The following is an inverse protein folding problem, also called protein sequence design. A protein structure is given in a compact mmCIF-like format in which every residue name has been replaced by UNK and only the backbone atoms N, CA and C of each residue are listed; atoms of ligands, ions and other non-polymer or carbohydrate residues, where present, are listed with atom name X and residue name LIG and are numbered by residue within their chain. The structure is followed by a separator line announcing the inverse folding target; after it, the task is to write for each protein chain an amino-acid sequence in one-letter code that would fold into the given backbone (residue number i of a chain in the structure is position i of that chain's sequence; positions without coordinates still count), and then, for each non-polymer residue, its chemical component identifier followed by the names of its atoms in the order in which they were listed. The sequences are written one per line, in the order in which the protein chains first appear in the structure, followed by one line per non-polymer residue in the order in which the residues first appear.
data_IF_044660776872
#
_entry.id   IF_044660776872
#
_cell.length_a   1.000
_cell.length_b   1.000
_cell.length_c   1.000
_cell.angle_alpha   90.00
_cell.angle_beta   90.00
_cell.angle_gamma   90.00
#
_symmetry.space_group_name_H-M   'P 1'
#
loop_
_entity.id
_entity.type
_entity.pdbx_description
1 polymer ?
#
# COMPACT_ATOMS: atom_id res chain seq x y z
N UNK A 1 23.64 -2.80 23.03
CA UNK A 1 22.29 -3.69 23.01
C UNK A 1 21.43 -3.03 23.62
N UNK A 2 20.93 -2.03 25.07
CA UNK A 2 19.84 -1.84 25.77
C UNK A 2 19.00 -0.31 24.72
N UNK A 3 20.26 0.45 23.75
CA UNK A 3 19.41 1.22 23.16
C UNK A 3 18.83 1.19 21.46
N UNK A 4 19.12 -0.64 21.34
CA UNK A 4 18.15 -1.05 20.02
C UNK A 4 16.82 -1.73 20.88
N UNK A 5 16.93 -2.58 22.30
CA UNK A 5 15.63 -2.14 22.97
C UNK A 5 15.07 -1.92 23.36
N UNK A 6 15.65 0.10 23.59
CA UNK A 6 14.42 0.90 23.62
C UNK A 6 14.10 1.63 22.21
N UNK A 7 14.95 1.28 21.26
CA UNK A 7 13.99 2.20 19.97
C UNK A 7 12.86 0.83 19.63
N UNK A 8 12.86 -0.52 19.91
CA UNK A 8 11.72 -1.21 20.13
C UNK A 8 10.94 -1.37 21.20
N UNK A 9 11.02 -0.40 21.71
CA UNK A 9 9.96 -0.18 22.65
C UNK A 9 8.94 0.87 22.68
N UNK A 10 9.06 1.76 21.56
CA UNK A 10 8.85 3.02 20.80
C UNK A 10 6.86 2.39 20.22
N UNK A 11 6.32 3.23 20.59
CA UNK A 11 4.62 2.66 20.47
C UNK A 11 4.73 2.85 18.63
N UNK A 12 5.42 3.64 17.99
CA UNK A 12 5.57 3.19 16.49
C UNK A 12 5.72 1.96 15.87
N UNK A 13 6.62 0.82 16.59
CA UNK A 13 6.66 -0.35 16.06
C UNK A 13 5.27 -0.92 15.93
N UNK A 14 4.31 -0.43 16.76
CA UNK A 14 2.80 -1.46 17.14
C UNK A 14 2.16 -0.58 16.38
N UNK A 15 1.81 0.60 16.03
CA UNK A 15 1.36 1.29 15.27
C UNK A 15 1.60 0.41 13.63
N UNK A 16 2.66 0.37 13.49
CA UNK A 16 3.18 -0.26 12.11
C UNK A 16 3.03 -1.75 11.84
N UNK A 17 2.74 -2.65 12.86
CA UNK A 17 2.54 -3.67 13.23
C UNK A 17 1.28 -3.80 12.61
N UNK A 18 0.16 -3.33 13.22
CA UNK A 18 -1.23 -2.92 12.87
C UNK A 18 -1.65 -2.45 11.95
N UNK A 19 -1.10 -1.68 11.86
CA UNK A 19 -1.05 -1.13 10.12
C UNK A 19 -0.65 -2.08 8.85
N UNK A 20 0.01 -2.72 9.02
CA UNK A 20 0.48 -3.85 8.11
C UNK A 20 -0.10 -4.73 7.95
N UNK A 21 -1.15 -5.82 9.16
CA UNK A 21 -2.02 -6.37 9.33
C UNK A 21 -3.35 -5.83 8.61
N UNK A 22 -3.87 -4.78 9.29
CA UNK A 22 -4.93 -4.01 8.91
C UNK A 22 -4.96 -3.79 7.28
N UNK A 23 -3.36 -3.77 6.61
CA UNK A 23 -3.97 -3.38 5.07
C UNK A 23 -3.94 -4.30 4.40
N UNK A 24 -3.87 -5.85 5.02
CA UNK A 24 -4.26 -7.30 4.26
C UNK A 24 -5.97 -6.95 3.74
N UNK A 25 -7.01 -6.85 5.11
CA UNK A 25 -8.23 -6.97 4.47
C UNK A 25 -8.45 -5.61 4.17
N UNK A 26 -8.13 -4.61 4.15
CA UNK A 26 -8.69 -3.08 3.49
C UNK A 26 -8.09 -3.15 1.93
N UNK A 27 -7.23 -3.70 1.62
CA UNK A 27 -6.51 -3.95 0.34
C UNK A 27 -7.42 -4.72 -0.12
N UNK A 28 -7.78 -5.89 0.32
CA UNK A 28 -9.12 -6.93 -0.58
C UNK A 28 -10.08 -6.12 -0.47
N UNK A 29 -10.58 -4.89 0.12
CA UNK A 29 -11.70 -4.62 -0.14
C UNK A 29 -11.79 -3.49 -1.44
N UNK A 30 -10.24 -2.99 -1.33
CA UNK A 30 -10.27 -1.96 -2.50
C UNK A 30 -10.20 -2.51 -3.46
N UNK A 31 -9.27 -3.50 -3.21
CA UNK A 31 -9.11 -4.42 -4.79
C UNK A 31 -10.37 -4.73 -5.41
N UNK A 32 -11.24 -5.72 -4.72
CA UNK A 32 -12.67 -5.62 -4.61
C UNK A 32 -13.65 -4.88 -5.42
N UNK A 33 -13.11 -3.66 -4.91
CA UNK A 33 -14.09 -2.18 -5.73
C UNK A 33 -13.59 -2.10 -6.53
N UNK A 34 -12.13 -1.40 -6.93
CA UNK A 34 -11.51 -1.69 -8.19
C UNK A 34 -11.92 -2.64 -9.41
N UNK A 35 -11.93 -4.13 -8.84
CA UNK A 35 -12.49 -4.96 -9.66
C UNK A 35 -13.63 -4.75 -10.38
N UNK A 36 -14.89 -4.82 -9.40
CA UNK A 36 -15.92 -4.14 -9.42
C UNK A 36 -16.25 -3.18 -10.92
N UNK A 37 -15.69 -1.44 -10.18
CA UNK A 37 -15.61 -0.88 -11.17
C UNK A 37 -14.81 -1.26 -12.41
N UNK A 38 -14.03 -1.73 -12.38
CA UNK A 38 -13.54 -2.43 -13.97
C UNK A 38 -13.87 -2.84 -14.60
N UNK A 39 -15.50 -4.22 -14.40
CA UNK A 39 -16.05 -4.67 -14.81
C UNK A 39 -16.75 -3.81 -14.97
N UNK A 40 -17.61 -2.74 -14.80
CA UNK A 40 -18.73 -1.72 -15.28
C UNK A 40 -17.82 -0.75 -16.34
N UNK A 41 -16.54 -0.52 -16.37
CA UNK A 41 -15.88 -0.13 -17.41
C UNK A 41 -15.10 -0.41 -18.68
N UNK A 42 -15.58 -1.72 -19.06
CA UNK A 42 -15.11 -2.77 -19.95
C UNK A 42 -14.92 -1.70 -21.42
N UNK A 43 -15.99 -0.92 -21.71
CA UNK A 43 -16.30 -0.16 -22.56
C UNK A 43 -15.35 1.41 -22.82
N UNK A 44 -15.07 1.61 -21.63
CA UNK A 44 -14.47 2.96 -21.18
C UNK A 44 -12.68 3.10 -21.91
N UNK A 45 -12.02 4.00 -22.18
CA UNK A 45 -10.78 4.18 -22.45
C UNK A 45 -9.90 3.62 -21.73
N UNK A 46 -8.68 2.97 -22.16
CA UNK A 46 -7.93 2.48 -21.30
C UNK A 46 -7.62 3.25 -20.38
N UNK A 47 -7.37 4.94 -20.63
CA UNK A 47 -6.74 5.93 -19.59
C UNK A 47 -7.72 6.07 -18.26
N UNK A 48 -8.91 5.75 -18.76
CA UNK A 48 -10.11 6.03 -17.92
C UNK A 48 -10.26 4.86 -16.44
N UNK A 49 -9.74 3.58 -17.18
CA UNK A 49 -9.33 2.00 -16.23
C UNK A 49 -8.43 2.29 -15.80
N UNK A 50 -7.19 2.57 -16.00
CA UNK A 50 -5.94 2.86 -15.57
C UNK A 50 -5.96 4.27 -14.47
N UNK A 51 -6.35 4.79 -15.13
CA UNK A 51 -6.60 6.27 -13.86
C UNK A 51 -7.51 5.54 -12.29
N UNK A 52 -8.57 4.63 -12.49
CA UNK A 52 -9.38 3.80 -11.72
C UNK A 52 -8.44 2.70 -10.77
N UNK A 53 -7.67 2.51 -11.68
CA UNK A 53 -6.68 1.52 -10.76
C UNK A 53 -5.77 2.06 -10.10
N UNK A 54 -4.94 3.51 -10.80
CA UNK A 54 -4.36 4.39 -10.28
C UNK A 54 -5.07 4.73 -8.81
N UNK A 55 -6.09 5.39 -8.59
CA UNK A 55 -6.66 5.62 -7.64
C UNK A 55 -6.92 4.77 -6.58
N UNK A 56 -7.29 3.45 -7.02
CA UNK A 56 -7.20 2.46 -6.10
C UNK A 56 -6.36 2.05 -5.24
N UNK A 57 -4.68 2.66 -6.05
CA UNK A 57 -3.58 2.02 -5.37
C UNK A 57 -3.30 3.34 -4.45
N UNK A 58 -3.55 4.14 -4.70
CA UNK A 58 -3.35 5.96 -3.86
C UNK A 58 -4.26 5.62 -3.17
N UNK A 59 -5.24 5.18 -2.92
CA UNK A 59 -6.11 5.22 -1.87
C UNK A 59 -5.78 4.08 -0.69
N UNK A 60 -5.51 3.23 -1.20
CA UNK A 60 -4.22 1.79 -0.15
C UNK A 60 -3.63 2.55 0.33
N UNK A 61 -2.50 3.39 -0.14
CA UNK A 61 -1.59 4.18 0.33
C UNK A 61 -1.93 4.91 1.68
N UNK A 62 -2.95 6.17 0.78
CA UNK A 62 -3.84 6.99 1.99
C UNK A 62 -4.39 6.32 3.17
N UNK A 63 -4.81 4.99 3.06
CA UNK A 63 -5.84 4.32 4.00
C UNK A 63 -4.68 3.85 5.57
N UNK A 64 -3.41 3.42 4.73
CA UNK A 64 -2.62 2.72 5.28
C UNK A 64 -1.71 3.69 6.44
N UNK A 65 -2.22 5.36 5.75
CA UNK A 65 -1.04 6.08 6.26
C UNK A 65 -2.27 6.70 7.87
N UNK A 66 -3.52 6.77 7.43
CA UNK A 66 -4.42 7.07 7.92
C UNK A 66 -4.50 5.94 9.38
N UNK A 67 -4.44 4.59 9.02
CA UNK A 67 -4.70 3.91 10.01
C UNK A 67 -3.34 3.56 10.81
N UNK A 68 -2.26 4.12 10.12
CA UNK A 68 -0.82 3.97 11.29
C UNK A 68 -1.10 5.58 12.19
N UNK A 69 -1.78 6.42 11.29
CA UNK A 69 -2.05 7.91 12.41
C UNK A 69 -2.64 7.55 13.31
N UNK A 70 -3.87 6.83 13.25
CA UNK A 70 -5.08 6.32 13.99
C UNK A 70 -4.61 5.50 15.03
N UNK A 71 -3.70 4.69 15.08
CA UNK A 71 -2.99 3.60 16.01
C UNK A 71 -1.84 4.42 16.77
N UNK A 72 -1.79 5.83 16.39
CA UNK A 72 -0.21 6.50 16.89
C UNK A 72 -1.07 7.59 17.69
N UNK A 73 -2.08 8.32 17.56
CA UNK A 73 -3.11 8.31 18.87
C UNK A 73 -3.80 8.20 19.31
N UNK A 74 -4.25 6.73 19.69
CA UNK A 74 -4.60 5.74 20.27
C UNK A 74 -3.99 5.56 21.49
N UNK A 75 -2.32 5.04 21.14
CA UNK A 75 -1.35 5.13 21.99
C UNK A 75 -1.34 6.26 22.90
N UNK A 76 -1.06 7.24 22.25
CA UNK A 76 -1.31 8.70 23.24
C UNK A 76 -2.38 8.87 24.34
N UNK A 77 -3.38 8.64 23.81
CA UNK A 77 -4.74 8.74 24.07
C UNK A 77 -4.85 8.11 25.46
N UNK A 78 -4.26 6.98 25.47
CA UNK A 78 -4.52 5.72 26.63
C UNK A 78 -3.42 6.76 27.53
N UNK A 79 -2.21 6.99 27.33
CA UNK A 79 -1.52 7.79 28.21
C UNK A 79 -2.07 8.81 29.31
N UNK A 80 -3.38 9.93 28.51
CA UNK A 80 -3.77 11.16 29.19
C UNK A 80 -5.17 10.41 29.54
N UNK A 81 -5.82 9.42 29.07
CA UNK A 81 -7.52 9.29 29.37
C UNK A 81 -7.21 8.15 30.90
N UNK A 82 -6.59 8.20 31.20
CA UNK A 82 -6.63 6.95 32.60
C UNK A 82 -7.62 7.54 33.76
N UNK A 83 -7.97 8.86 33.36
CA UNK A 83 -9.34 9.62 34.34
C UNK A 83 -10.49 9.53 34.05
N UNK A 84 -11.34 9.21 32.87
CA UNK A 84 -12.37 9.35 32.85
C UNK A 84 -13.49 8.11 32.06
N UNK A 85 -13.98 7.31 32.56
CA UNK A 85 -15.11 6.32 32.18
C UNK A 85 -15.29 5.35 31.91
N UNK A 86 -15.86 4.41 32.63
CA UNK A 86 -16.15 2.87 32.30
C UNK A 86 -17.70 2.68 32.08
N UNK A 87 -17.99 2.25 31.13
CA UNK A 87 -19.30 2.02 31.22
C UNK A 87 -19.55 0.81 30.24
N UNK A 88 -20.46 -0.45 30.63
CA UNK A 88 -20.32 -1.66 30.50
C UNK A 88 -21.19 -1.83 29.09
N UNK A 89 -20.97 -2.81 28.14
CA UNK A 89 -21.61 -3.35 26.96
C UNK A 89 -21.10 -5.31 26.89
N UNK A 90 -22.08 -5.94 26.93
CA UNK A 90 -22.18 -7.10 27.04
C UNK A 90 -21.19 -8.17 25.69
N UNK A 91 -20.52 -9.04 25.82
CA UNK A 91 -19.45 -9.61 25.03
C UNK A 91 -19.95 -11.16 25.20
N UNK A 92 -20.82 -11.71 24.15
CA UNK A 92 -21.17 -12.68 23.48
C UNK A 92 -20.66 -12.96 22.06
N UNK A 93 -19.44 -12.66 21.86
CA UNK A 93 -19.24 -13.59 20.84
C UNK A 93 -17.17 -14.15 20.67
N UNK A 94 -16.87 -15.50 20.91
CA UNK A 94 -15.36 -15.23 20.27
C UNK A 94 -14.34 -15.27 21.39
N UNK A 95 -14.58 -16.67 22.01
CA UNK A 95 -12.91 -16.59 23.10
C UNK A 95 -11.92 -17.14 21.89
N UNK A 96 -12.04 -17.36 20.60
CA UNK A 96 -11.27 -17.88 19.67
C UNK A 96 -10.95 -16.61 19.00
N UNK A 97 -11.49 -15.74 18.99
CA UNK A 97 -10.77 -14.46 17.73
C UNK A 97 -10.06 -13.69 19.18
N UNK A 98 -10.84 -13.78 20.64
CA UNK A 98 -9.65 -13.13 20.95
C UNK A 98 -8.35 -13.33 21.43
N UNK A 99 -8.04 -15.15 21.75
CA UNK A 99 -7.50 -15.50 21.77
C UNK A 99 -6.00 -14.87 20.52
N UNK A 100 -6.36 -15.14 19.71
CA UNK A 100 -5.85 -14.96 17.79
C UNK A 100 -5.35 -13.47 18.27
N UNK A 101 -6.32 -12.48 18.25
CA UNK A 101 -6.04 -10.96 18.51
C UNK A 101 -4.57 -10.70 19.51
N UNK A 102 -4.83 -11.93 20.67
CA UNK A 102 -3.84 -11.70 21.43
C UNK A 102 -2.68 -12.32 21.05
N UNK A 103 -2.37 -13.16 20.52
CA UNK A 103 -1.19 -14.13 20.17
C UNK A 103 -0.97 -13.11 18.96
N UNK A 104 -1.51 -12.58 18.54
CA UNK A 104 -1.06 -11.34 17.29
C UNK A 104 -0.36 -10.79 18.17
N UNK A 105 -0.79 -9.58 19.07
CA UNK A 105 -0.60 -8.84 20.03
C UNK A 105 1.04 -8.89 20.83
N UNK A 106 1.40 -10.06 20.65
CA UNK A 106 2.53 -10.64 21.49
C UNK A 106 3.50 -10.96 20.80
N UNK A 107 3.07 -11.32 19.31
CA UNK A 107 4.30 -11.80 18.68
C UNK A 107 4.58 -9.74 17.38
N UNK A 108 3.76 -9.04 17.63
CA UNK A 108 3.71 -7.78 16.28
C UNK A 108 5.49 -7.22 16.12
N UNK A 109 6.01 -7.06 17.62
CA UNK A 109 7.61 -7.09 17.28
C UNK A 109 8.56 -7.95 16.35
N UNK A 110 7.74 -9.19 16.28
CA UNK A 110 8.46 -10.24 15.49
C UNK A 110 7.78 -10.40 14.20
N UNK A 111 6.72 -9.90 14.21
CA UNK A 111 6.49 -9.64 12.39
C UNK A 111 6.97 -8.69 12.01
N UNK A 112 7.48 -7.12 12.74
CA UNK A 112 7.64 -5.85 12.19
C UNK A 112 9.10 -6.60 11.96
N UNK A 113 9.48 -7.37 12.40
CA UNK A 113 11.80 -7.22 12.14
C UNK A 113 11.47 -8.62 10.62
N UNK A 114 10.62 -9.25 10.87
CA UNK A 114 10.36 -9.97 9.42
C UNK A 114 10.00 -8.85 8.33
N UNK A 115 8.94 -8.32 8.89
CA UNK A 115 8.63 -7.41 7.26
C UNK A 115 9.87 -6.32 6.90
N UNK A 116 10.62 -5.83 7.88
CA UNK A 116 11.85 -5.26 8.41
C UNK A 116 12.77 -5.80 7.08
N UNK A 117 13.22 -6.90 7.30
CA UNK A 117 14.05 -7.88 6.34
C UNK A 117 13.33 -8.03 5.09
N UNK A 118 12.24 -8.26 4.93
CA UNK A 118 11.31 -8.03 3.60
C UNK A 118 12.05 -7.26 3.13
N UNK A 119 11.64 -6.00 3.84
CA UNK A 119 11.33 -4.10 2.91
C UNK A 119 13.21 -3.82 2.38
N UNK A 120 13.92 -4.62 3.68
CA UNK A 120 15.41 -4.39 2.77
C UNK A 120 15.97 -5.59 1.87
N UNK A 121 15.52 -6.64 1.44
CA UNK A 121 15.32 -7.72 0.43
C UNK A 121 15.05 -7.00 -0.88
N UNK A 122 13.47 -6.18 -0.51
CA UNK A 122 13.14 -5.89 -2.06
C UNK A 122 13.26 -4.14 -2.44
N UNK A 123 14.03 -3.80 -1.19
CA UNK A 123 14.35 -2.14 -1.47
C UNK A 123 15.97 -2.59 -2.23
N UNK A 124 16.64 -3.54 -1.59
CA UNK A 124 17.94 -3.44 -2.34
C UNK A 124 18.50 -4.16 -3.75
N UNK A 125 17.11 -4.98 -4.10
CA UNK A 125 16.51 -5.79 -5.53
C UNK A 125 16.05 -4.68 -6.24
N UNK A 126 15.43 -3.45 -6.06
CA UNK A 126 14.89 -2.40 -6.60
C UNK A 126 15.49 -1.13 -6.85
N UNK A 127 16.90 -0.91 -5.97
CA UNK A 127 18.18 -0.82 -6.32
C UNK A 127 19.23 -0.93 -6.90
N UNK A 128 19.14 -2.49 -7.16
CA UNK A 128 20.05 -3.14 -8.33
C UNK A 128 19.24 -2.93 -9.56
N UNK A 129 18.33 -3.30 -9.55
CA UNK A 129 17.14 -2.25 -11.00
C UNK A 129 17.92 -1.58 -11.21
N UNK A 130 17.80 -0.32 -10.71
CA UNK A 130 17.90 0.76 -10.77
C UNK A 130 18.80 1.10 -11.73
N UNK A 131 20.06 0.64 -10.85
CA UNK A 131 21.51 0.36 -11.26
C UNK A 131 21.65 -0.09 -12.00
N UNK A 132 21.10 -1.06 -12.84
CA UNK A 132 21.65 -1.70 -13.81
C UNK A 132 20.56 -1.23 -15.10
N UNK A 133 19.17 -0.19 -14.76
CA UNK A 133 19.28 0.59 -16.09
C UNK A 133 20.23 1.90 -16.04
N UNK A 134 20.43 2.10 -15.20
CA UNK A 134 21.45 3.66 -15.31
C UNK A 134 22.55 3.18 -16.12
N UNK A 135 23.28 2.08 -15.66
CA UNK A 135 24.72 1.51 -16.60
C UNK A 135 24.23 1.26 -17.85
N UNK A 136 23.01 1.09 -18.30
CA UNK A 136 22.68 0.39 -19.99
C UNK A 136 22.58 1.83 -20.38
N UNK A 137 21.74 3.16 -19.35
CA UNK A 137 21.75 3.95 -19.69
C UNK A 137 23.13 4.97 -20.57
N UNK A 138 24.12 4.61 -19.55
CA UNK A 138 25.53 5.93 -20.17
C UNK A 138 26.68 4.92 -20.34
N UNK A 139 26.35 3.04 -20.88
CA UNK A 139 27.35 2.88 -20.92
C UNK A 139 26.89 2.15 -22.66
N UNK A 140 27.72 1.87 -23.69
CA UNK A 140 27.91 0.99 -24.76
C UNK A 140 26.52 1.72 -25.95
N UNK A 141 26.55 3.08 -25.91
CA UNK A 141 25.50 3.58 -26.26
C UNK A 141 26.42 3.79 -28.08
N UNK A 142 25.67 3.81 -29.11
CA UNK A 142 26.03 3.74 -30.25
C UNK A 142 25.87 4.96 -30.88
N UNK A 143 26.44 6.09 -31.59
CA UNK A 143 26.38 6.98 -32.21
C UNK A 143 24.81 7.11 -32.60
N UNK A 144 23.81 7.45 -32.52
CA UNK A 144 22.41 7.57 -32.94
C UNK A 144 22.54 8.55 -34.55
N UNK A 145 22.53 7.87 -35.56
CA UNK A 145 22.31 8.19 -37.06
C UNK A 145 21.63 9.38 -37.28
N UNK A 146 21.99 10.94 -37.87
CA UNK A 146 21.00 11.66 -37.99
C UNK A 146 20.01 11.58 -38.69
N UNK A 147 19.80 10.95 -39.89
CA UNK A 147 18.73 10.13 -40.23
C UNK A 147 17.63 9.67 -38.86
N UNK A 148 17.91 9.35 -38.05
CA UNK A 148 17.61 8.52 -36.77
C UNK A 148 16.73 9.54 -35.85
N UNK A 149 17.98 10.76 -35.57
CA UNK A 149 17.36 11.53 -34.89
C UNK A 149 16.06 12.77 -35.28
N UNK A 150 16.67 13.29 -36.60
CA UNK A 150 15.76 14.01 -37.44
C UNK A 150 14.13 13.21 -37.54
N UNK A 151 14.41 12.07 -37.69
CA UNK A 151 12.60 11.42 -37.85
C UNK A 151 12.17 11.43 -36.03
N UNK A 152 13.08 11.20 -34.94
CA UNK A 152 12.59 11.39 -33.59
C UNK A 152 12.29 12.66 -32.97
N UNK A 153 12.79 13.70 -34.00
CA UNK A 153 12.32 15.43 -33.45
C UNK A 153 11.09 14.91 -34.48
N UNK A 154 10.90 14.60 -35.07
CA UNK A 154 9.38 15.04 -35.99
C UNK A 154 8.18 14.26 -35.03
N UNK A 155 8.61 12.91 -34.61
CA UNK A 155 8.03 12.03 -34.11
C UNK A 155 7.51 12.65 -32.14
N UNK A 156 8.98 13.58 -32.11
CA UNK A 156 8.53 13.95 -30.23
C UNK A 156 7.37 15.59 -31.12
N UNK A 157 7.32 16.19 -31.61
CA UNK A 157 6.87 17.31 -32.15
C UNK A 157 5.46 16.59 -32.41
N UNK A 158 5.21 15.70 -33.27
CA UNK A 158 3.79 14.99 -33.45
C UNK A 158 3.37 14.55 -32.34
N UNK A 159 3.67 13.76 -31.41
CA UNK A 159 2.87 13.47 -30.20
C UNK A 159 2.46 14.21 -28.97
N UNK A 160 3.95 15.74 -28.82
CA UNK A 160 3.80 17.01 -28.04
C UNK A 160 4.40 16.85 -26.82
N UNK A 161 4.89 16.30 -26.98
CA UNK A 161 6.23 15.69 -25.39
C UNK A 161 7.40 16.92 -25.50
N UNK A 162 7.95 16.93 -24.55
CA UNK A 162 9.07 18.05 -24.63
C UNK A 162 10.34 17.72 -25.41
N UNK A 163 10.79 18.86 -26.27
CA UNK A 163 11.76 18.18 -27.01
C UNK A 163 13.14 17.99 -26.10
N UNK A 164 12.92 17.69 -25.36
CA UNK A 164 14.57 17.72 -24.22
C UNK A 164 14.84 16.20 -23.85
N UNK A 165 14.07 15.44 -24.53
CA UNK A 165 14.02 13.84 -24.46
C UNK A 165 14.92 13.54 -25.80
N UNK A 166 15.61 12.68 -25.56
CA UNK A 166 17.12 11.93 -26.40
C UNK A 166 16.73 10.75 -26.77
N UNK A 167 16.97 10.51 -28.10
CA UNK A 167 17.10 8.86 -28.78
C UNK A 167 18.34 8.56 -28.54
N UNK A 168 18.89 7.41 -28.01
CA UNK A 168 19.88 6.53 -28.05
C UNK A 168 20.36 4.65 -28.24
N UNK A 169 20.90 4.39 -28.93
CA UNK A 169 20.72 3.55 -30.13
C UNK A 169 21.82 2.93 -28.73
N UNK A 170 21.09 1.75 -28.22
CA UNK A 170 22.31 0.67 -27.01
C UNK A 170 22.14 -0.63 -27.64
N UNK A 171 23.60 -1.06 -27.53
CA UNK A 171 24.12 -2.59 -27.59
C UNK A 171 23.88 -3.69 -26.65
N UNK A 172 23.56 -3.22 -25.91
CA UNK A 172 23.10 -3.89 -24.45
C UNK A 172 21.84 -3.98 -24.11
N UNK A 173 20.72 -2.86 -24.58
CA UNK A 173 19.18 -2.47 -24.07
C UNK A 173 18.35 -3.91 -24.88
N UNK A 174 17.97 -4.77 -24.46
CA UNK A 174 17.07 -6.26 -24.96
C UNK A 174 15.72 -5.75 -25.50
N UNK A 175 15.46 -4.55 -24.62
CA UNK A 175 14.05 -3.72 -25.45
C UNK A 175 13.77 -2.23 -25.72
N UNK A 176 13.22 -1.85 -26.75
CA UNK A 176 12.98 -0.51 -26.12
C UNK A 176 12.23 -0.02 -24.66
N UNK A 177 13.05 1.34 -24.12
CA UNK A 177 12.72 1.71 -23.31
C UNK A 177 13.02 3.19 -22.53
N UNK A 178 11.97 3.87 -22.00
CA UNK A 178 12.27 4.81 -21.78
C UNK A 178 13.11 5.08 -19.83
N UNK A 179 14.32 5.81 -19.76
CA UNK A 179 15.00 6.02 -19.04
C UNK A 179 15.53 7.20 -18.36
N UNK A 180 14.83 7.99 -17.17
CA UNK A 180 15.49 8.72 -16.14
C UNK A 180 13.95 9.42 -16.02
N UNK A 181 14.17 10.59 -15.36
CA UNK A 181 12.93 11.37 -14.53
C UNK A 181 12.86 12.75 -14.87
N UNK A 182 14.38 13.53 -15.09
CA UNK A 182 14.74 15.20 -15.63
C UNK A 182 14.56 15.22 -16.96
N UNK A 183 15.40 13.94 -17.27
CA UNK A 183 15.85 14.09 -18.67
C UNK A 183 15.90 12.43 -19.28
N UNK A 184 14.53 12.55 -19.56
CA UNK A 184 14.33 10.80 -19.95
C UNK A 184 15.24 10.42 -21.70
N UNK A 185 15.34 9.66 -21.76
CA UNK A 185 16.44 9.08 -22.65
C UNK A 185 15.16 8.28 -23.46
N UNK A 186 15.06 7.74 -24.50
CA UNK A 186 14.59 6.92 -25.33
C UNK A 186 15.79 5.90 -25.68
N UNK A 187 15.95 4.67 -25.19
CA UNK A 187 17.06 3.59 -25.63
C UNK A 187 15.93 3.02 -26.56
N UNK A 188 17.03 2.36 -27.70
CA UNK A 188 16.55 1.76 -29.06
C UNK A 188 17.38 0.34 -29.36
N UNK A 189 17.02 -0.60 -29.21
CA UNK A 189 18.01 -1.57 -28.64
C UNK A 189 18.67 -1.77 -30.71
N UNK A 190 19.84 -2.16 -30.65
CA UNK A 190 20.40 -2.23 -32.12
C UNK A 190 19.89 -3.40 -33.03
N UNK A 191 19.26 -4.18 -32.39
CA UNK A 191 18.76 -5.18 -32.62
C UNK A 191 17.50 -5.12 -33.75
N UNK A 192 16.25 -4.18 -32.68
CA UNK A 192 15.57 -3.68 -33.32
C UNK A 192 15.45 -2.80 -34.23
N UNK A 193 16.47 -1.87 -34.30
CA UNK A 193 17.07 -1.17 -35.53
C UNK A 193 17.70 -2.09 -36.88
N UNK A 194 18.01 -2.82 -36.68
CA UNK A 194 18.91 -3.56 -37.78
C UNK A 194 17.23 -4.66 -38.59
N UNK A 195 16.55 -5.13 -37.62
CA UNK A 195 15.66 -6.53 -38.38
C UNK A 195 14.39 -5.45 -37.86
N UNK A 196 14.03 -4.56 -38.38
CA UNK A 196 12.89 -3.49 -38.12
C UNK A 196 12.96 -2.45 -39.45
N UNK A 197 11.50 -1.76 -40.47
CA UNK A 197 11.66 -1.08 -41.29
C UNK A 197 11.71 0.30 -40.67
N UNK A 198 11.54 1.24 -41.47
CA UNK A 198 11.37 2.24 -41.10
C UNK A 198 10.11 2.86 -40.24
N UNK A 199 9.24 2.34 -40.76
CA UNK A 199 7.47 2.28 -40.42
C UNK A 199 7.64 1.49 -39.11
N UNK A 200 7.47 0.31 -39.09
CA UNK A 200 8.08 -0.21 -38.06
C UNK A 200 8.63 0.61 -36.74
N UNK A 201 9.55 0.63 -36.86
CA UNK A 201 10.43 1.72 -35.83
C UNK A 201 9.64 3.26 -35.51
N UNK A 202 9.21 3.41 -36.76
CA UNK A 202 7.97 4.45 -35.78
C UNK A 202 6.95 4.54 -35.33
N UNK A 203 6.69 3.25 -35.35
CA UNK A 203 5.59 2.74 -34.90
C UNK A 203 5.96 2.71 -32.88
N UNK A 204 6.86 1.90 -32.58
CA UNK A 204 7.58 1.51 -31.72
C UNK A 204 8.52 3.00 -30.58
N UNK A 205 8.26 3.75 -31.19
CA UNK A 205 8.78 5.08 -30.93
C UNK A 205 7.92 5.96 -30.57
N UNK A 206 6.34 6.19 -31.52
CA UNK A 206 5.23 6.29 -30.73
C UNK A 206 4.27 5.87 -29.53
N UNK A 207 5.29 4.45 -29.95
CA UNK A 207 4.50 3.82 -28.07
C UNK A 207 5.64 4.13 -27.14
N UNK A 208 6.58 4.51 -26.55
CA UNK A 208 7.47 5.00 -26.23
C UNK A 208 7.66 6.20 -25.61
N UNK A 209 7.31 7.41 -27.11
CA UNK A 209 6.93 8.29 -26.83
C UNK A 209 5.95 8.97 -26.15
N UNK A 210 4.36 8.00 -26.10
CA UNK A 210 3.39 7.78 -25.14
C UNK A 210 3.57 7.72 -23.87
N UNK A 211 4.47 6.40 -23.57
CA UNK A 211 4.89 6.91 -22.11
C UNK A 211 5.46 7.73 -21.69
N UNK A 212 6.27 7.99 -21.73
CA UNK A 212 7.12 9.67 -22.12
C UNK A 212 6.11 11.11 -21.17
N UNK A 213 4.69 10.96 -22.59
CA UNK A 213 3.90 11.84 -22.69
C UNK A 213 2.76 12.12 -21.64
N UNK A 214 2.75 10.56 -21.11
CA UNK A 214 1.61 10.68 -19.89
C UNK A 214 2.89 10.32 -18.46
N UNK A 215 3.84 10.65 -18.97
CA UNK A 215 5.06 10.38 -16.99
C UNK A 215 5.07 9.22 -16.60
N UNK A 216 4.90 8.36 -17.46
CA UNK A 216 4.56 6.91 -16.91
C UNK A 216 5.88 6.25 -15.74
N UNK A 217 6.71 6.69 -15.69
CA UNK A 217 8.23 7.10 -14.75
C UNK A 217 7.78 7.25 -13.23
N UNK A 218 7.11 8.77 -13.37
CA UNK A 218 6.46 9.02 -12.05
C UNK A 218 5.84 8.23 -11.37
N UNK A 219 4.49 7.67 -12.05
CA UNK A 219 3.88 6.36 -11.49
C UNK A 219 4.36 5.50 -11.29
N UNK A 220 5.53 5.21 -12.09
CA UNK A 220 6.12 3.77 -11.88
C UNK A 220 6.65 3.60 -10.87
N UNK A 221 7.33 4.43 -10.67
CA UNK A 221 8.27 4.85 -9.32
C UNK A 221 7.65 5.33 -7.71
N UNK A 222 6.32 5.70 -8.04
CA UNK A 222 5.67 5.59 -6.74
C UNK A 222 5.15 4.45 -6.76
N UNK A 223 4.55 3.70 -7.48
CA UNK A 223 4.07 2.20 -7.81
C UNK A 223 5.25 1.32 -7.20
N UNK A 224 6.75 1.36 -7.48
CA UNK A 224 7.23 0.80 -6.96
C UNK A 224 7.38 0.86 -5.35
N UNK A 225 7.74 1.94 -5.07
CA UNK A 225 7.70 2.21 -3.77
C UNK A 225 6.54 1.82 -2.58
N UNK A 226 5.57 2.07 -3.17
CA UNK A 226 4.23 1.65 -2.37
C UNK A 226 4.44 -0.59 -2.42
N UNK A 227 4.73 -0.85 -3.42
CA UNK A 227 4.47 -2.50 -3.62
C UNK A 227 5.87 -2.86 -2.98
N UNK A 228 6.97 -2.13 -2.55
CA UNK A 228 8.42 -2.35 -2.05
C UNK A 228 8.15 -2.52 -0.28
N UNK A 229 7.02 -1.49 0.22
CA UNK A 229 6.57 -1.49 1.33
C UNK A 229 5.58 -2.47 1.71
N UNK A 230 4.42 -2.63 0.85
CA UNK A 230 3.51 -3.76 0.83
C UNK A 230 3.68 -4.83 0.19
N UNK A 231 5.49 -5.81 0.24
CA UNK A 231 5.43 -6.57 -1.28
C UNK A 231 4.85 -7.79 -0.65
N UNK A 232 4.69 -8.45 0.52
CA UNK A 232 3.68 -9.08 1.00
C UNK A 232 1.75 -9.32 0.70
N UNK A 233 1.69 -8.18 -0.15
CA UNK A 233 -0.05 -7.53 -0.09
C UNK A 233 -0.27 -8.21 -1.17
N UNK A 234 -1.05 -9.69 -1.49
CA UNK A 234 -1.14 -10.37 -3.17
C UNK A 234 -2.16 -8.96 -3.48
N UNK A 235 -3.09 -8.29 -2.75
CA UNK A 235 -4.19 -6.85 -3.70
C UNK A 235 -3.63 -5.94 -4.27
N UNK A 236 -2.57 -5.69 -3.20
CA UNK A 236 -1.70 -4.49 -3.88
C UNK A 236 -0.91 -4.96 -5.18
N UNK A 237 -0.35 -6.21 -4.83
CA UNK A 237 0.52 -6.72 -6.37
C UNK A 237 -0.19 -6.93 -7.45
N UNK A 238 -2.08 -7.05 -7.08
CA UNK A 238 -3.01 -7.32 -8.27
C UNK A 238 -3.29 -5.80 -8.91
N UNK A 239 -3.63 -5.08 -7.99
CA UNK A 239 -3.60 -3.64 -8.62
C UNK A 239 -2.87 -2.89 -9.29
N UNK A 240 -1.62 -3.52 -8.89
CA UNK A 240 -0.06 -2.98 -9.59
C UNK A 240 -0.54 -3.55 -11.00
N UNK A 241 -0.87 -4.95 -11.03
CA UNK A 241 -0.92 -5.47 -12.55
C UNK A 241 -1.82 -5.04 -13.40
N UNK A 242 -2.94 -4.42 -12.54
CA UNK A 242 -4.21 -3.80 -13.90
C UNK A 242 -2.93 -2.54 -14.07
N UNK A 243 -2.33 -1.82 -13.03
CA UNK A 243 -2.00 -0.57 -13.73
C UNK A 243 -1.06 -0.98 -14.87
N UNK A 244 -0.54 -2.03 -14.50
CA UNK A 244 0.72 -2.25 -15.37
C UNK A 244 0.10 -2.41 -16.84
N UNK A 245 -1.21 -3.01 -16.85
CA UNK A 245 -1.95 -3.66 -17.92
C UNK A 245 -2.80 -2.31 -18.95
N UNK A 246 -3.26 -1.72 -18.22
CA UNK A 246 -4.26 -0.29 -18.72
C UNK A 246 -2.81 0.35 -19.15
N UNK A 247 -1.98 0.83 -18.66
CA UNK A 247 -1.04 2.00 -18.99
C UNK A 247 -0.39 1.04 -20.50
N UNK A 248 -0.14 0.30 -20.68
CA UNK A 248 0.34 -0.65 -21.97
C UNK A 248 -0.80 -0.01 -23.48
N UNK A 249 -2.38 -0.57 -22.90
CA UNK A 249 -3.67 -0.36 -23.08
C UNK A 249 -3.51 1.27 -23.88
N UNK A 250 -3.42 2.25 -22.66
CA UNK A 250 -3.46 3.52 -23.15
C UNK A 250 -2.53 4.07 -23.78
N UNK A 251 -0.72 3.59 -23.53
CA UNK A 251 -0.25 3.89 -24.19
C UNK A 251 -0.18 3.63 -26.10
N UNK A 252 -0.44 2.35 -26.20
CA UNK A 252 -1.01 1.85 -27.68
C UNK A 252 -2.33 2.67 -28.32
N UNK A 253 -3.04 2.84 -27.59
CA UNK A 253 -3.87 3.69 -28.06
C UNK A 253 -3.42 5.28 -28.62
N UNK A 254 -2.65 6.08 -27.96
CA UNK A 254 -1.92 7.02 -28.09
C UNK A 254 -1.33 6.84 -29.61
N UNK A 255 -0.54 5.72 -29.52
CA UNK A 255 0.51 5.25 -31.05
C UNK A 255 -0.40 5.16 -31.80
N UNK A 256 -1.48 4.39 -32.01
CA UNK A 256 -2.21 4.09 -32.74
C UNK A 256 -3.03 5.13 -33.58
N UNK A 257 -3.73 6.16 -32.70
CA UNK A 257 -4.33 7.33 -32.83
C UNK A 257 -3.62 8.68 -33.44
N UNK A 258 -1.92 7.95 -33.83
CA UNK A 258 -1.22 9.25 -34.06
C UNK A 258 -0.44 8.25 -35.80
N UNK A 259 -0.20 7.50 -35.64
CA UNK A 259 -0.03 6.63 -36.99
C UNK A 259 -0.62 6.05 -37.60
N UNK A 260 -2.38 6.16 -37.43
CA UNK A 260 -3.49 5.85 -37.95
C UNK A 260 -3.41 4.31 -38.60
N UNK A 261 -2.58 3.66 -38.63
CA UNK A 261 -2.85 2.28 -39.32
C UNK A 261 -2.61 1.21 -37.85
N UNK A 262 -3.69 0.61 -37.44
CA UNK A 262 -3.50 -0.46 -36.30
C UNK A 262 -3.15 -1.46 -37.17
N UNK A 263 -3.07 -2.30 -38.57
CA UNK A 263 -2.47 -3.12 -38.69
C UNK A 263 -1.11 -3.39 -38.87
N UNK A 264 -0.40 -2.11 -39.07
CA UNK A 264 1.05 -1.69 -39.04
C UNK A 264 1.38 -1.97 -37.59
N UNK A 265 0.58 -1.52 -37.03
CA UNK A 265 1.16 -1.77 -35.57
C UNK A 265 0.94 -3.07 -35.11
N UNK A 266 0.19 -3.85 -35.38
CA UNK A 266 -0.40 -5.20 -34.87
C UNK A 266 1.02 -6.03 -35.29
N UNK A 267 1.45 -5.60 -36.65
CA UNK A 267 2.54 -6.87 -37.13
C UNK A 267 3.92 -6.68 -36.45
N UNK A 268 4.18 -4.73 -36.39
CA UNK A 268 5.07 -4.78 -35.55
C UNK A 268 5.25 -5.67 -34.24
N UNK A 269 4.09 -5.18 -33.25
CA UNK A 269 4.32 -5.51 -32.22
C UNK A 269 4.36 -7.46 -32.08
N UNK A 270 4.03 -8.51 -33.11
CA UNK A 270 3.73 -9.25 -33.55
C UNK A 270 5.25 -9.44 -33.48
N UNK A 271 5.90 -8.94 -34.74
CA UNK A 271 7.63 -8.91 -35.24
C UNK A 271 8.83 -8.88 -33.82
N UNK A 272 8.20 -7.75 -32.82
CA UNK A 272 9.24 -7.36 -32.17
C UNK A 272 8.79 -8.63 -31.07
N UNK A 273 8.00 -8.77 -30.38
CA UNK A 273 7.90 -10.36 -29.47
C UNK A 273 8.74 -11.61 -30.37
N UNK A 274 8.56 -11.68 -31.51
CA UNK A 274 9.22 -13.08 -31.96
C UNK A 274 10.75 -12.89 -32.07
N UNK A 275 11.07 -11.56 -32.16
CA UNK A 275 12.61 -11.14 -31.78
C UNK A 275 12.97 -11.35 -30.26
N UNK A 276 11.60 -11.15 -29.29
CA UNK A 276 12.20 -10.73 -27.64
C UNK A 276 12.17 -12.70 -27.41
N UNK A 277 10.98 -13.32 -27.73
CA UNK A 277 10.74 -14.95 -27.25
C UNK A 277 12.16 -15.85 -27.97
N UNK A 278 13.46 -15.27 -28.45
CA UNK A 278 14.54 -15.85 -28.86
C UNK A 278 15.09 -15.71 -27.79
N UNK A 279 15.29 -14.97 -27.16
CA UNK A 279 15.79 -14.43 -25.80
C UNK A 279 16.22 -14.82 -24.52
N UNK A 280 14.89 -15.25 -24.31
CA UNK A 280 14.46 -15.72 -22.87
C UNK A 280 13.69 -16.92 -22.40
N UNK A 281 14.05 -17.51 -21.64
CA UNK A 281 13.71 -18.86 -21.00
C UNK A 281 12.13 -19.01 -21.59
N UNK A 282 12.29 -20.47 -22.19
CA UNK A 282 11.17 -20.77 -22.34
C UNK A 282 9.37 -21.07 -21.21
N UNK A 283 9.72 -20.47 -20.20
CA UNK A 283 8.61 -20.31 -18.60
C UNK A 283 7.82 -19.17 -19.27
N UNK A 284 7.31 -18.24 -20.46
CA UNK A 284 6.51 -17.29 -20.37
C UNK A 284 4.96 -17.20 -20.77
N UNK A 285 4.19 -18.06 -20.32
CA UNK A 285 3.18 -18.69 -21.31
C UNK A 285 1.74 -17.66 -21.00
N UNK A 286 2.50 -16.36 -20.38
CA UNK A 286 1.89 -15.38 -19.77
C UNK A 286 1.69 -13.94 -20.69
N UNK A 287 3.11 -13.83 -21.57
CA UNK A 287 3.77 -12.79 -22.69
C UNK A 287 2.93 -13.03 -23.81
N UNK A 288 2.52 -14.07 -24.08
CA UNK A 288 1.52 -14.64 -25.32
C UNK A 288 0.35 -14.06 -25.15
N UNK A 289 -0.34 -14.28 -24.08
CA UNK A 289 -1.58 -13.61 -23.79
C UNK A 289 -1.94 -12.43 -24.10
N UNK A 290 -0.92 -11.76 -22.94
CA UNK A 290 -0.83 -10.42 -23.44
C UNK A 290 -0.75 -9.56 -24.32
N UNK A 291 0.15 -10.05 -25.38
CA UNK A 291 0.59 -9.78 -26.43
C UNK A 291 -1.16 -10.22 -27.12
N UNK A 292 -1.43 -11.25 -26.87
CA UNK A 292 -2.88 -11.47 -28.00
C UNK A 292 -4.04 -10.43 -27.23
N UNK A 293 -4.11 -9.93 -26.46
CA UNK A 293 -5.05 -8.86 -25.90
C UNK A 293 -4.65 -7.82 -26.23
N UNK A 294 -3.58 -7.31 -26.38
CA UNK A 294 -3.17 -6.07 -27.00
C UNK A 294 -3.34 -6.19 -28.49
N UNK A 295 -3.40 -7.17 -29.42
CA UNK A 295 -3.52 -7.21 -31.13
C UNK A 295 -4.95 -7.25 -30.59
N UNK A 296 -5.66 -7.80 -30.13
CA UNK A 296 -7.57 -8.02 -30.46
C UNK A 296 -7.81 -6.80 -30.03
N UNK A 297 -7.34 -5.64 -29.18
CA UNK A 297 -7.79 -4.44 -28.82
C UNK A 297 -7.95 -3.47 -29.66
N UNK A 298 -6.99 -3.63 -30.57
CA UNK A 298 -6.50 -2.81 -31.63
C UNK A 298 -7.69 -2.44 -33.29
N UNK A 299 -7.99 -3.62 -33.29
CA UNK A 299 -9.12 -4.29 -34.22
C UNK A 299 -10.77 -3.66 -33.68
N UNK A 300 -10.96 -4.02 -32.41
CA UNK A 300 -12.18 -3.68 -31.10
C UNK A 300 -12.07 -1.93 -31.28
N UNK A 301 -12.79 -1.85 -32.00
CA UNK A 301 -13.21 -0.63 -31.83
C UNK A 301 -14.22 -0.08 -30.58
N UNK A 302 -13.70 0.73 -30.09
CA UNK A 302 -14.41 1.29 -28.20
C UNK A 302 -15.42 2.37 -28.70
N UNK A 303 -16.52 2.10 -28.64
CA UNK A 303 -17.78 3.12 -29.00
C UNK A 303 -17.88 3.73 -27.68
N UNK A 304 -18.16 5.37 -28.19
CA UNK A 304 -18.15 5.90 -26.98
C UNK A 304 -19.71 5.98 -26.36
N UNK A 305 -19.30 5.61 -25.04
CA UNK A 305 -20.15 5.73 -24.16
C UNK A 305 -20.95 6.02 -23.29
N UNK A 306 -22.24 5.80 -23.41
CA UNK A 306 -23.56 7.01 -22.95
C UNK A 306 -23.19 7.56 -21.44
N UNK A 307 -23.49 8.86 -21.43
CA UNK A 307 -23.74 9.71 -20.24
C UNK A 307 -24.18 8.60 -19.08
N UNK A 308 -25.58 8.28 -19.22
CA UNK A 308 -26.00 7.29 -18.23
C UNK A 308 -24.99 6.25 -17.36
N UNK A 309 -24.22 6.13 -17.93
CA UNK A 309 -23.14 5.33 -17.43
C UNK A 309 -21.91 5.67 -16.06
N UNK A 310 -21.91 6.97 -16.98
CA UNK A 310 -20.98 7.73 -15.90
C UNK A 310 -21.15 8.09 -14.61
N UNK A 311 -23.38 8.39 -13.98
CA UNK A 311 -23.73 8.73 -13.18
C UNK A 311 -23.83 7.63 -12.20
N UNK A 312 -23.46 6.21 -12.56
CA UNK A 312 -23.77 4.87 -11.72
C UNK A 312 -22.41 4.28 -11.15
N UNK A 313 -21.33 5.18 -11.86
CA UNK A 313 -20.08 5.42 -11.50
C UNK A 313 -19.90 6.18 -10.35
N UNK A 314 -19.93 7.33 -10.58
CA UNK A 314 -19.96 8.21 -10.08
C UNK A 314 -20.39 7.83 -8.13
N UNK A 315 -21.40 7.10 -8.36
CA UNK A 315 -22.28 6.62 -6.98
C UNK A 315 -21.67 5.45 -6.40
N UNK A 316 -21.61 4.62 -7.26
CA UNK A 316 -20.40 3.45 -6.74
C UNK A 316 -18.88 3.86 -6.26
N UNK A 317 -18.10 4.91 -6.90
CA UNK A 317 -16.97 5.05 -6.02
C UNK A 317 -17.37 6.07 -5.03
N UNK A 318 -18.40 6.99 -4.60
CA UNK A 318 -18.69 7.29 -3.70
C UNK A 318 -19.30 6.61 -2.50
N UNK A 319 -20.16 5.68 -2.78
CA UNK A 319 -20.24 4.38 -2.05
C UNK A 319 -19.00 3.76 -1.54
N UNK A 320 -18.11 3.31 -2.22
CA UNK A 320 -16.34 2.61 -1.70
C UNK A 320 -16.47 3.03 -1.09
N UNK A 321 -15.98 4.60 -1.35
CA UNK A 321 -15.11 5.68 -0.33
C UNK A 321 -16.31 5.85 0.46
N UNK A 322 -17.03 6.04 0.67
CA UNK A 322 -17.64 6.04 2.31
C UNK A 322 -17.89 4.58 3.63
N UNK A 323 -17.95 3.57 3.07
CA UNK A 323 -17.83 2.28 3.56
C UNK A 323 -16.32 1.89 3.99
N UNK A 324 -15.34 2.45 2.69
CA UNK A 324 -14.02 2.52 3.70
C UNK A 324 -13.60 3.61 4.72
N UNK A 325 -14.46 5.09 4.36
CA UNK A 325 -14.08 5.77 5.67
C UNK A 325 -14.46 5.27 7.02
N UNK A 326 -15.98 4.37 6.59
CA UNK A 326 -17.43 4.35 8.09
C UNK A 326 -16.05 2.88 8.50
N UNK A 327 -15.53 2.12 8.22
CA UNK A 327 -14.95 1.38 8.52
C UNK A 327 -13.42 1.40 9.19
N UNK A 328 -12.66 2.77 8.73
CA UNK A 328 -11.59 3.37 9.15
C UNK A 328 -12.00 3.68 10.26
N UNK A 329 -13.29 4.70 10.81
CA UNK A 329 -12.77 5.93 12.26
C UNK A 329 -13.62 4.55 12.83
N UNK A 330 -14.37 3.07 12.79
CA UNK A 330 -14.29 2.45 13.44
C UNK A 330 -13.49 1.26 13.77
N UNK A 331 -12.50 1.60 13.07
CA UNK A 331 -10.83 0.44 13.76
C UNK A 331 -9.81 1.52 14.82
N UNK A 332 -10.87 2.26 15.58
CA UNK A 332 -10.03 2.28 16.87
C UNK A 332 -10.34 1.29 17.35
N UNK A 333 -8.65 1.15 18.42
CA UNK A 333 -8.63 -0.27 19.28
C UNK A 333 -9.68 0.09 20.20
N UNK A 334 -10.19 -1.18 20.43
CA UNK A 334 -11.63 -1.60 21.64
C UNK A 334 -10.35 -1.21 23.06
N UNK A 335 -11.40 -0.17 23.63
CA UNK A 335 -10.84 -0.02 25.05
C UNK A 335 -10.99 -1.40 25.69
N UNK A 336 -9.66 -2.15 25.97
CA UNK A 336 -10.28 -3.28 27.14
C UNK A 336 -10.53 -2.21 28.77
N UNK A 337 -10.89 -3.04 28.68
CA UNK A 337 -11.83 -2.48 30.46
C UNK A 337 -10.99 -2.61 31.78
N UNK A 338 -9.87 -1.12 31.51
CA UNK A 338 -9.32 -0.84 32.78
C UNK A 338 -9.93 -0.57 33.57
N UNK A 339 -9.85 -1.04 35.11
CA UNK A 339 -10.34 -0.36 36.17
C UNK A 339 -9.39 0.20 36.82
N UNK A 340 -9.56 1.56 37.00
CA UNK A 340 -8.21 2.20 38.13
C UNK A 340 -9.02 2.53 39.39
N UNK A 341 -8.74 2.45 39.91
CA UNK A 341 -8.62 2.67 41.48
C UNK A 341 -8.15 4.02 42.23
N UNK A 342 -8.63 4.80 42.56
CA UNK A 342 -7.53 5.76 43.74
C UNK A 342 -7.41 5.58 45.23
N UNK A 343 -6.26 4.87 45.15
CA UNK A 343 -6.26 4.17 46.95
C UNK A 343 -5.34 5.11 47.41
N UNK A 344 -5.73 6.46 48.55
CA UNK A 344 -4.87 7.79 48.54
C UNK A 344 -4.74 7.46 50.11
N UNK A 345 -4.71 6.48 50.76
CA UNK A 345 -4.36 5.80 52.04
C UNK A 345 -4.23 4.78 53.26
N UNK A 346 -4.31 3.56 51.88
CA UNK A 346 -3.50 2.63 52.70
C UNK A 346 -2.84 2.26 51.76
N UNK A 347 -1.94 1.10 52.42
CA UNK A 347 -0.54 0.68 52.29
C UNK A 347 -0.86 0.09 50.95
N UNK A 348 -0.58 -0.44 49.68
CA UNK A 348 -0.59 -1.01 48.75
C UNK A 348 -0.62 -2.56 49.33
N UNK A 349 0.70 -2.82 49.60
CA UNK A 349 0.29 -4.10 49.72
C UNK A 349 -0.40 -4.93 51.14
N UNK A 350 -1.50 -4.17 51.57
CA UNK A 350 -2.26 -4.65 52.72
C UNK A 350 -3.41 -5.46 51.83
N UNK A 351 -3.37 -4.51 50.87
CA UNK A 351 -5.08 -4.72 49.83
C UNK A 351 -4.73 -5.82 48.85
N UNK A 352 -3.24 -5.84 48.16
CA UNK A 352 -2.42 -7.22 47.58
C UNK A 352 -2.68 -8.32 48.45
N UNK A 353 -2.67 -8.42 49.56
CA UNK A 353 -2.35 -9.62 50.20
C UNK A 353 -3.91 -10.18 50.91
N UNK A 354 -4.77 -9.22 51.11
CA UNK A 354 -6.38 -9.36 51.64
C UNK A 354 -6.65 -10.08 50.18
N UNK A 355 -6.22 -9.33 48.47
CA UNK A 355 -6.88 -9.48 47.02
C UNK A 355 -6.31 -11.23 46.88
N UNK A 356 -5.04 -11.32 46.73
CA UNK A 356 -4.18 -12.76 46.63
C UNK A 356 -4.83 -13.46 47.50
N UNK A 357 -5.05 -13.70 48.78
CA UNK A 357 -5.85 -14.36 49.70
C UNK A 357 -6.98 -14.84 49.02
N UNK A 358 -8.02 -13.87 48.75
CA UNK A 358 -9.32 -14.39 48.31
C UNK A 358 -9.74 -14.81 47.45
N UNK A 359 -9.18 -14.68 46.25
CA UNK A 359 -9.24 -14.53 44.81
C UNK A 359 -7.58 -15.94 44.19
N UNK A 360 -6.96 -15.77 45.25
CA UNK A 360 -5.86 -17.26 44.85
C UNK A 360 -5.31 -16.84 43.12
N UNK A 361 -4.95 -15.45 43.07
CA UNK A 361 -3.89 -15.28 41.59
C UNK A 361 -2.55 -14.45 41.93
N UNK A 362 -1.26 -14.73 41.55
CA UNK A 362 -0.38 -13.63 41.60
C UNK A 362 0.04 -12.85 40.75
N UNK A 363 -1.75 -12.99 39.79
CA UNK A 363 -1.55 -12.19 38.36
C UNK A 363 -1.79 -10.57 38.24
N UNK A 364 -1.90 -9.73 39.52
CA UNK A 364 -2.52 -8.77 39.51
C UNK A 364 -0.90 -7.51 39.70
N UNK A 365 -1.10 -7.18 37.97
CA UNK A 365 0.01 -6.34 38.11
C UNK A 365 -0.22 -4.36 38.08
N UNK A 366 0.67 -4.36 39.19
CA UNK A 366 0.99 -2.81 40.03
C UNK A 366 1.34 -1.71 39.15
N UNK A 367 0.89 -0.31 38.69
CA UNK A 367 1.57 0.54 38.42
C UNK A 367 1.25 1.77 38.91
N UNK A 368 2.35 1.92 39.69
CA UNK A 368 2.50 3.37 40.11
C UNK A 368 2.94 4.40 40.01
N UNK A 369 1.78 5.47 39.61
CA UNK A 369 1.90 6.78 39.33
C UNK A 369 1.37 8.15 40.53
N UNK A 370 2.35 8.88 40.57
CA UNK A 370 1.66 10.17 41.36
C UNK A 370 1.26 9.83 42.84
N UNK A 371 1.20 8.57 43.44
CA UNK A 371 0.63 8.39 44.15
C UNK A 371 -0.64 7.56 44.18
N UNK A 372 -1.06 7.60 43.09
CA UNK A 372 -2.20 6.83 42.36
C UNK A 372 -1.71 5.14 41.95
N UNK A 373 -2.53 4.36 42.23
CA UNK A 373 -2.26 2.94 41.91
C UNK A 373 -3.07 1.81 41.04
N UNK A 374 -2.43 1.68 40.03
CA UNK A 374 -3.56 0.99 38.93
C UNK A 374 -3.44 -0.39 38.95
N UNK A 375 -4.16 -1.64 39.14
CA UNK A 375 -4.91 -2.61 39.24
C UNK A 375 -5.36 -2.72 37.76
N UNK A 376 -4.55 -4.06 37.49
CA UNK A 376 -4.94 -5.27 36.25
C UNK A 376 -5.46 -5.92 36.20
N UNK A 377 -6.75 -6.62 36.40
CA UNK A 377 -7.43 -8.00 36.66
C UNK A 377 -7.77 -8.61 35.40
N UNK A 378 -7.39 -9.86 35.04
CA UNK A 378 -7.64 -10.67 34.06
C UNK A 378 -9.49 -11.52 34.47
N UNK A 379 -10.27 -11.47 33.56
CA UNK A 379 -11.78 -11.19 33.32
C UNK A 379 -12.41 -12.16 34.26
N UNK A 380 -12.39 -13.34 35.20
CA UNK A 380 -12.53 -14.25 35.67
C UNK A 380 -13.17 -14.21 37.03
N UNK A 381 -12.51 -12.69 37.37
CA UNK A 381 -12.99 -12.44 39.37
C UNK A 381 -13.25 -11.44 39.34
N UNK A 382 -13.78 -10.19 38.31
CA UNK A 382 -14.09 -8.84 38.56
C UNK A 382 -15.43 -8.74 39.78
N UNK A 383 -15.97 -9.24 39.10
CA UNK A 383 -17.65 -8.70 40.17
C UNK A 383 -17.46 -8.95 41.61
N UNK A 384 -16.75 -10.20 42.40
CA UNK A 384 -16.33 -10.71 43.37
C UNK A 384 -14.87 -10.19 43.71
N UNK A 385 -14.38 -9.50 42.94
CA UNK A 385 -13.20 -8.67 43.59
C UNK A 385 -13.33 -7.45 43.52
N UNK A 386 -14.36 -6.40 42.82
CA UNK A 386 -15.40 -5.36 43.12
C UNK A 386 -15.55 -5.21 44.36
N UNK A 387 -16.78 -6.18 44.66
CA UNK A 387 -17.71 -5.92 45.66
C UNK A 387 -16.38 -6.24 47.12
N UNK A 388 -15.27 -6.80 47.27
CA UNK A 388 -14.72 -7.10 47.94
C UNK A 388 -13.56 -5.98 48.13
N UNK A 389 -13.33 -5.27 47.33
CA UNK A 389 -12.85 -3.88 47.69
C UNK A 389 -13.75 -2.84 47.44
N UNK A 390 -14.95 -2.56 47.41
CA UNK A 390 -15.71 -1.96 47.63
C UNK A 390 -16.08 -1.82 49.25
N UNK A 391 -16.23 -3.22 49.77
CA UNK A 391 -16.64 -3.59 51.41
C UNK A 391 -15.23 -3.29 52.23
N UNK A 392 -14.20 -3.50 51.57
CA UNK A 392 -12.65 -2.89 52.31
C UNK A 392 -12.42 -1.98 52.24
N UNK A 393 -13.03 -0.89 51.82
CA UNK A 393 -12.36 0.91 51.51
C UNK A 393 -14.30 0.75 52.66
N UNK A 394 -15.26 0.41 52.58
CA UNK A 394 -16.36 0.93 53.40
C UNK A 394 -15.61 -0.01 55.01
N UNK A 395 -15.25 -0.43 55.10
CA UNK A 395 -14.34 -1.12 56.59
C UNK A 395 -13.49 0.01 57.40
N UNK A 396 -12.58 0.67 56.23
CA UNK A 396 -11.54 1.75 56.45
C UNK A 396 -11.69 3.21 56.80
N UNK A 397 -12.78 3.52 56.87
CA UNK A 397 -13.18 5.55 56.64
C UNK A 397 -11.70 6.05 57.31
N UNK A 398 -11.42 6.96 56.14
CA UNK A 398 -10.45 7.97 56.47
C UNK A 398 -10.67 8.95 57.75
N UNK A 399 -10.17 9.34 58.86
CA UNK A 399 -10.23 10.20 59.72
C UNK A 399 -10.25 11.92 59.19
N UNK A 400 -11.53 12.35 59.35
CA UNK A 400 -11.79 13.75 58.61
C UNK A 400 -10.91 14.55 59.26
N UNK A 401 -9.88 15.17 59.41
CA UNK A 401 -9.11 16.36 59.38
C UNK A 401 -9.47 17.47 58.88
N UNK A 402 -10.04 17.65 60.37
CA UNK A 402 -10.56 19.73 60.12
C UNK A 402 -9.66 20.37 59.50
N UNK A 403 -10.44 21.49 58.62
CA UNK A 403 -9.90 22.89 58.31
C UNK A 403 -9.07 23.58 59.63
N UNK A 404 -7.53 23.61 60.18
CA UNK A 404 -7.54 24.66 61.00
C UNK A 404 -6.97 25.46 59.83
N UNK A 405 -6.95 27.02 60.17
CA UNK A 405 -6.55 28.13 59.33
C UNK A 405 -5.34 28.66 59.11
N UNK A 406 -5.06 29.40 58.06
CA UNK A 406 -4.79 30.23 57.75
C UNK A 406 -5.29 31.03 56.17
#
# INVERSE_FOLDING_TARGET
MRTIVNLLQQDWINSLGWTLLHSLWQYAIIAAGCALLLFFTKTFSANTRYLIALGSLMLSALISAITFHNYQQASAEIIMHSTKQVAAIPFFAEKNLFSLVSFISSHINSLVVVWLCGFLVYSLKTLVDYRYCQHIKNQHIASTPEQWQSLFATLVAKVGVNPNIELRISTLAIAPCAIGYLKPVILLPLGVLLGMNQQQIEVILLHELAHARRKDYVIGLTQTIIKTLFFFNPFLRWLSNQIDKEREHACDDIAVAINKDPLLFANTLKEFATMNINQKPAMNINGNKLLLTRITRLFNKHERVSKSRHSLIASLIIMLSSIVIAVCVNAKPENDKTISLNVTKVAVQDVMTEINKKCGTDEVLVTKDNGDVTLLLEDISCDAAIQLLQDFVAENPAPILEKEGS
#
